data_IF_223692943261
#
_entry.id   IF_223692943261
#
_cell.length_a   1.000
_cell.length_b   1.000
_cell.length_c   1.000
_cell.angle_alpha   90.00
_cell.angle_beta   90.00
_cell.angle_gamma   90.00
#
_symmetry.space_group_name_H-M   'P 1'
#
loop_
_entity.id
_entity.type
_entity.pdbx_description
1 polymer ?
#
# COMPACT_ATOMS: atom_id res chain seq x y z
N UNK A 1 -11.85 -12.82 -0.14
CA UNK A 1 -11.06 -12.30 -1.69
C UNK A 1 -10.05 -11.78 -0.76
N UNK A 2 -8.87 -12.23 -1.73
CA UNK A 2 -7.22 -11.40 -1.04
C UNK A 2 -7.22 -10.15 -1.70
N UNK A 3 -6.97 -9.70 -1.09
CA UNK A 3 -6.32 -8.16 -1.46
C UNK A 3 -4.75 -8.12 -1.09
N UNK A 4 -3.86 -7.52 -2.13
CA UNK A 4 -2.23 -7.21 -1.72
C UNK A 4 -1.84 -6.21 -1.62
N UNK A 5 -1.42 -4.96 -1.09
CA UNK A 5 -1.18 -3.72 -1.65
C UNK A 5 0.18 -3.28 -1.26
N UNK A 6 0.61 -2.63 -2.10
CA UNK A 6 2.30 -2.75 -1.79
C UNK A 6 2.63 -1.20 -0.24
N UNK A 7 3.58 -1.08 0.27
CA UNK A 7 4.03 -0.32 0.59
C UNK A 7 4.70 0.48 0.02
N UNK A 8 4.80 2.12 0.59
CA UNK A 8 4.79 3.39 -0.35
C UNK A 8 5.94 4.05 0.45
N UNK A 9 6.58 4.60 -0.87
CA UNK A 9 8.02 5.62 0.16
C UNK A 9 7.11 6.89 -0.64
N UNK A 10 7.23 7.91 0.50
CA UNK A 10 6.72 9.25 -0.60
C UNK A 10 7.98 10.46 -0.31
N UNK A 11 7.86 11.60 -0.82
CA UNK A 11 8.63 12.59 -0.75
C UNK A 11 10.06 12.85 -1.39
N UNK A 12 10.17 11.42 -2.58
CA UNK A 12 11.56 11.38 -2.89
C UNK A 12 12.54 12.30 -3.21
N UNK A 13 13.70 12.78 -2.61
CA UNK A 13 14.28 14.12 -3.21
C UNK A 13 13.42 15.34 -3.36
N UNK A 14 13.48 16.18 -4.30
CA UNK A 14 13.26 17.31 -4.33
C UNK A 14 11.36 17.23 -4.17
N UNK A 15 11.15 16.21 -4.84
CA UNK A 15 9.28 15.74 -4.99
C UNK A 15 8.55 16.13 -3.75
N UNK A 16 8.57 16.62 -2.97
CA UNK A 16 7.89 16.78 -1.78
C UNK A 16 6.51 16.99 -2.41
N UNK A 17 5.11 16.21 -1.45
CA UNK A 17 3.88 16.07 -1.90
C UNK A 17 3.96 15.60 -3.74
N UNK A 18 4.97 14.92 -3.92
CA UNK A 18 4.80 15.06 -5.76
C UNK A 18 5.18 13.12 -5.77
N UNK A 19 6.09 12.99 -5.83
CA UNK A 19 7.00 12.02 -5.90
C UNK A 19 6.64 10.78 -4.70
N UNK A 20 6.21 9.07 -5.26
CA UNK A 20 6.45 8.21 -4.58
C UNK A 20 6.46 6.91 -4.97
N UNK A 21 6.77 5.90 -4.94
CA UNK A 21 7.83 4.94 -5.26
C UNK A 21 6.81 3.67 -4.27
N UNK A 22 6.46 2.40 -5.11
CA UNK A 22 5.68 0.98 -4.44
C UNK A 22 6.95 0.38 -4.14
N UNK A 23 7.08 -0.18 -2.97
CA UNK A 23 8.28 -0.80 -2.39
C UNK A 23 7.54 -2.40 -2.36
N UNK A 24 8.72 -3.54 -2.31
CA UNK A 24 8.82 -4.53 -2.61
C UNK A 24 8.00 -5.24 -0.95
N UNK A 25 7.61 -4.73 -0.16
CA UNK A 25 6.84 -4.99 0.98
C UNK A 25 5.38 -5.02 0.95
N UNK A 26 4.22 -5.66 1.46
CA UNK A 26 3.18 -6.05 1.04
C UNK A 26 2.35 -6.14 2.53
N UNK A 27 1.33 -5.35 2.77
CA UNK A 27 -0.14 -5.13 3.30
C UNK A 27 -1.03 -6.26 2.67
N UNK A 28 -1.06 -7.57 3.35
CA UNK A 28 -1.99 -8.54 2.41
C UNK A 28 -3.13 -8.84 3.61
N UNK A 29 -4.63 -8.51 2.81
CA UNK A 29 -5.92 -8.27 3.73
C UNK A 29 -6.66 -9.66 2.82
N UNK A 30 -7.60 -10.49 3.76
CA UNK A 30 -8.54 -11.71 3.66
C UNK A 30 -9.72 -11.02 3.97
N UNK A 31 -10.61 -10.87 3.11
CA UNK A 31 -11.75 -10.49 3.50
C UNK A 31 -12.72 -11.92 3.55
N UNK A 32 -13.32 -11.80 5.29
CA UNK A 32 -14.08 -13.18 5.40
C UNK A 32 -15.80 -13.39 5.55
N UNK A 33 -16.17 -12.07 4.98
CA UNK A 33 -17.56 -12.67 4.92
C UNK A 33 -18.15 -11.26 6.16
N UNK A 34 -19.85 -11.00 6.14
CA UNK A 34 -20.24 -9.96 6.57
C UNK A 34 -20.38 -10.29 8.16
N UNK A 35 -19.78 -9.59 9.00
CA UNK A 35 -19.57 -10.02 10.46
C UNK A 35 -21.16 -10.00 10.84
N UNK A 36 -21.49 -10.59 11.88
CA UNK A 36 -22.74 -11.25 12.42
C UNK A 36 -22.81 -9.63 13.99
#
# INVERSE_FOLDING_TARGET
MKIRVPATSANLGPGFDSCGIALSAYLTINVLGESE
#
